data_IF_118249801747
#
_entry.id   IF_118249801747
#
_cell.length_a   1.000
_cell.length_b   1.000
_cell.length_c   1.000
_cell.angle_alpha   90.00
_cell.angle_beta   90.00
_cell.angle_gamma   90.00
#
_symmetry.space_group_name_H-M   'P 1'
#
loop_
_entity.id
_entity.type
_entity.pdbx_description
1 polymer ?
#
# COMPACT_ATOMS: atom_id res chain seq x y z
N UNK A 1 26.49 -15.01 -12.39
CA UNK A 1 26.25 -16.24 -11.56
C UNK A 1 24.76 -16.37 -11.25
N UNK A 2 24.18 -17.59 -11.08
CA UNK A 2 23.06 -17.81 -10.70
C UNK A 2 22.58 -18.44 -8.70
N UNK A 3 22.41 -17.57 -7.99
CA UNK A 3 21.67 -18.35 -6.44
C UNK A 3 20.68 -18.35 -6.23
N UNK A 4 19.92 -19.37 -6.16
CA UNK A 4 18.34 -19.87 -6.00
C UNK A 4 18.05 -19.25 -4.57
N UNK A 5 16.69 -19.17 -4.75
CA UNK A 5 16.12 -18.48 -3.69
C UNK A 5 15.93 -19.77 -2.01
N UNK A 6 16.07 -21.10 -2.56
CA UNK A 6 16.22 -22.50 -1.88
C UNK A 6 17.41 -21.67 -1.12
N UNK A 7 18.36 -21.66 -1.86
CA UNK A 7 19.93 -21.12 -1.44
C UNK A 7 20.15 -20.69 0.09
N UNK A 8 19.14 -18.90 -0.40
CA UNK A 8 19.40 -18.27 0.39
C UNK A 8 18.35 -18.32 1.33
N UNK A 9 17.29 -19.08 1.38
CA UNK A 9 16.21 -19.52 2.45
C UNK A 9 17.30 -20.26 3.74
N UNK A 10 17.99 -21.68 2.81
CA UNK A 10 18.94 -22.20 3.77
C UNK A 10 19.87 -21.25 4.87
N UNK A 11 20.49 -20.25 3.89
CA UNK A 11 21.07 -19.49 4.59
C UNK A 11 21.01 -18.37 5.87
N UNK A 12 19.37 -17.96 5.43
CA UNK A 12 18.50 -17.56 6.99
C UNK A 12 18.42 -18.41 7.77
N UNK A 13 18.02 -19.58 7.34
CA UNK A 13 17.82 -20.22 8.64
C UNK A 13 18.53 -20.55 9.57
N UNK A 14 19.98 -20.44 8.71
CA UNK A 14 21.55 -20.99 9.53
C UNK A 14 21.97 -19.49 10.30
N UNK A 15 21.29 -18.53 10.09
CA UNK A 15 21.68 -17.04 10.23
C UNK A 15 23.21 -16.42 9.75
N UNK A 16 23.41 -17.60 8.52
CA UNK A 16 24.92 -17.31 7.72
C UNK A 16 24.51 -16.21 6.30
N UNK A 17 22.85 -15.50 6.51
CA UNK A 17 22.84 -15.27 4.87
C UNK A 17 23.26 -13.40 5.18
N UNK A 18 23.93 -12.87 4.13
CA UNK A 18 24.38 -10.96 4.21
C UNK A 18 23.01 -10.47 3.84
N UNK A 19 22.31 -9.86 4.83
CA UNK A 19 21.35 -8.85 4.68
C UNK A 19 21.82 -7.58 4.84
N UNK A 20 21.64 -6.68 3.85
CA UNK A 20 21.62 -4.94 3.71
C UNK A 20 20.31 -4.56 3.11
N UNK A 21 19.87 -3.08 4.02
CA UNK A 21 19.25 -2.30 3.27
C UNK A 21 20.12 -1.94 1.97
N UNK A 22 18.36 -1.21 1.18
CA UNK A 22 19.04 -1.00 0.02
C UNK A 22 20.03 0.25 -0.05
N UNK A 23 19.53 1.10 1.08
CA UNK A 23 20.54 2.30 1.92
C UNK A 23 21.60 1.88 1.76
N UNK A 24 22.20 0.77 2.57
CA UNK A 24 23.20 0.18 2.36
C UNK A 24 24.17 -0.05 1.67
N UNK A 25 24.00 -0.78 0.76
CA UNK A 25 24.14 -1.17 -0.64
C UNK A 25 24.77 0.14 -1.58
N UNK A 26 23.69 1.64 -1.18
CA UNK A 26 23.72 3.00 -1.75
C UNK A 26 24.98 2.99 -1.28
N UNK A 27 25.41 3.14 -0.38
CA UNK A 27 26.58 3.73 0.43
C UNK A 27 27.89 3.15 -0.13
N UNK A 28 27.75 1.61 -0.05
CA UNK A 28 28.90 1.00 0.00
C UNK A 28 29.29 1.15 -1.68
N UNK A 29 28.45 1.75 -2.19
CA UNK A 29 28.66 1.47 -4.30
C UNK A 29 29.40 3.24 -4.11
N UNK A 30 28.72 4.44 -3.38
CA UNK A 30 29.41 5.65 -2.75
C UNK A 30 30.59 6.13 -2.65
N UNK A 31 31.18 4.93 -1.77
CA UNK A 31 32.14 4.83 -0.97
C UNK A 31 33.47 4.37 -2.15
N UNK A 32 33.20 3.53 -3.08
CA UNK A 32 33.50 2.56 -4.46
C UNK A 32 34.04 1.25 -3.96
N UNK A 33 33.40 0.24 -3.43
CA UNK A 33 33.49 -0.63 -2.98
C UNK A 33 32.98 -1.46 -4.31
N UNK A 34 33.80 -2.78 -4.83
CA UNK A 34 32.91 -3.93 -5.52
C UNK A 34 32.46 -4.82 -5.12
N UNK A 35 31.29 -4.47 -4.88
CA UNK A 35 29.64 -5.55 -4.17
C UNK A 35 29.33 -6.50 -5.68
N UNK A 36 29.51 -7.45 -5.53
CA UNK A 36 29.48 -8.44 -6.50
C UNK A 36 28.24 -9.42 -5.56
N UNK A 37 27.09 -10.13 -6.26
CA UNK A 37 25.99 -10.80 -6.19
C UNK A 37 26.09 -11.49 -5.45
N UNK A 38 27.52 -12.24 -4.98
CA UNK A 38 27.79 -13.40 -4.21
C UNK A 38 28.16 -12.72 -2.75
N UNK A 39 27.79 -11.39 -2.42
CA UNK A 39 28.31 -10.99 -1.29
C UNK A 39 27.53 -10.59 -0.46
N UNK A 40 26.52 -10.85 -0.87
CA UNK A 40 24.61 -9.69 -0.39
C UNK A 40 23.85 -11.38 -1.14
N UNK A 41 23.05 -11.37 -0.09
CA UNK A 41 21.97 -12.64 -0.16
C UNK A 41 20.54 -11.92 -0.13
N UNK A 42 20.33 -10.81 0.51
CA UNK A 42 19.26 -10.09 0.38
C UNK A 42 19.17 -8.81 0.78
N UNK A 43 18.58 -7.77 -0.20
CA UNK A 43 18.20 -6.63 -0.49
C UNK A 43 16.69 -6.24 0.43
N UNK A 44 16.61 -5.45 2.05
CA UNK A 44 15.50 -5.00 1.85
C UNK A 44 15.16 -3.68 1.54
N UNK A 45 14.21 -3.41 1.01
CA UNK A 45 13.63 -2.56 0.18
C UNK A 45 12.56 -2.14 0.53
N UNK A 46 11.98 -0.77 0.48
CA UNK A 46 10.91 -0.36 0.87
C UNK A 46 10.60 0.92 0.34
N UNK A 47 8.74 0.93 0.50
CA UNK A 47 8.50 2.28 0.03
C UNK A 47 7.20 2.47 0.87
N UNK A 48 6.41 3.76 0.91
CA UNK A 48 6.07 4.59 1.56
C UNK A 48 5.00 5.65 0.49
N UNK A 49 4.06 5.43 0.18
CA UNK A 49 3.31 6.61 -0.68
C UNK A 49 1.94 6.97 -0.91
N UNK A 50 1.22 7.63 -1.23
CA UNK A 50 -0.17 7.89 -1.58
C UNK A 50 -0.25 6.55 -2.07
N UNK A 51 -1.19 5.28 -1.98
CA UNK A 51 -1.37 4.02 -2.89
C UNK A 51 -3.22 4.14 -3.27
N UNK A 52 -4.02 4.84 -4.19
CA UNK A 52 -5.45 5.06 -4.11
C UNK A 52 -5.66 3.42 -4.73
N UNK A 53 -4.79 2.33 -5.15
CA UNK A 53 -4.92 0.88 -5.49
C UNK A 53 -5.53 0.25 -4.26
N UNK A 54 -5.97 0.73 -3.12
CA UNK A 54 -5.83 0.60 -1.70
C UNK A 54 -7.76 -0.14 -1.03
N UNK A 55 -7.85 -1.04 -1.04
CA UNK A 55 -9.02 -1.47 -0.05
C UNK A 55 -8.97 -2.54 1.15
N UNK A 56 -9.75 -2.06 1.74
CA UNK A 56 -10.37 -3.37 2.70
C UNK A 56 -11.02 -4.60 2.60
N UNK A 57 -10.96 -5.37 2.82
CA UNK A 57 -11.94 -6.26 3.27
C UNK A 57 -12.33 -6.47 5.05
N UNK A 58 -13.31 -6.24 5.22
CA UNK A 58 -14.31 -6.65 7.05
C UNK A 58 -14.94 -7.50 7.41
N UNK A 59 -15.16 -8.33 8.33
CA UNK A 59 -16.23 -9.17 8.76
C UNK A 59 -15.88 -8.90 9.92
N UNK A 60 -17.09 -8.96 10.76
CA UNK A 60 -17.44 -8.81 11.87
C UNK A 60 -18.97 -8.77 12.36
N UNK A 61 -19.35 -9.00 13.51
CA UNK A 61 -20.24 -9.09 14.61
C UNK A 61 -20.99 -7.74 14.15
N UNK A 62 -22.57 -7.07 13.67
CA UNK A 62 -23.08 -6.48 14.25
C UNK A 62 -24.24 -6.56 15.11
N UNK A 63 -24.15 -6.20 16.55
CA UNK A 63 -25.34 -5.79 17.71
C UNK A 63 -26.30 -5.07 17.16
N UNK A 64 -27.31 -5.64 16.84
CA UNK A 64 -28.57 -4.93 16.28
C UNK A 64 -30.10 -5.36 17.33
N UNK A 65 -30.45 -4.60 18.03
CA UNK A 65 -31.36 -4.92 18.88
C UNK A 65 -32.53 -4.72 17.46
N UNK A 66 -32.68 -4.79 16.30
CA UNK A 66 -33.52 -5.54 15.49
C UNK A 66 -32.58 -6.52 14.46
N UNK A 67 -33.31 -7.67 14.28
CA UNK A 67 -32.74 -8.48 13.61
C UNK A 67 -32.73 -8.19 11.91
N UNK A 68 -32.20 -7.92 11.38
CA UNK A 68 -32.33 -7.44 9.92
C UNK A 68 -31.63 -8.51 9.23
N UNK A 69 -32.73 -8.43 8.49
CA UNK A 69 -32.46 -9.35 7.14
C UNK A 69 -31.62 -9.20 5.78
N UNK A 70 -31.26 -8.05 5.51
CA UNK A 70 -29.75 -7.30 4.90
C UNK A 70 -29.53 -5.60 5.45
N UNK A 71 -28.28 -5.76 5.02
CA UNK A 71 -27.61 -4.06 5.20
C UNK A 71 -27.92 -4.26 3.29
N UNK A 72 -28.22 -2.49 3.48
CA UNK A 72 -28.56 -1.93 2.01
C UNK A 72 -27.73 -0.66 1.69
N UNK A 73 -26.95 0.01 2.68
CA UNK A 73 -25.98 0.55 2.83
C UNK A 73 -25.02 0.65 4.03
N UNK A 74 -23.82 1.07 3.85
CA UNK A 74 -22.57 0.82 4.98
C UNK A 74 -22.06 2.08 5.52
N UNK A 75 -22.23 2.64 6.91
CA UNK A 75 -21.19 3.64 6.62
C UNK A 75 -19.94 3.50 8.15
N UNK A 76 -18.68 3.48 8.02
CA UNK A 76 -17.99 3.89 8.84
C UNK A 76 -17.20 4.83 8.80
N UNK A 77 -17.35 5.87 9.72
CA UNK A 77 -17.40 6.71 10.59
C UNK A 77 -17.33 7.97 9.09
N UNK A 78 -18.27 7.42 8.66
CA UNK A 78 -19.00 8.44 7.65
C UNK A 78 -18.60 7.95 5.92
N UNK A 79 -17.15 7.12 5.84
CA UNK A 79 -17.02 6.52 4.53
C UNK A 79 -18.11 5.31 4.28
N UNK A 80 -18.25 5.81 3.01
CA UNK A 80 -19.18 4.10 2.86
C UNK A 80 -18.56 3.08 2.06
N UNK A 81 -19.06 2.08 2.15
CA UNK A 81 -18.88 0.48 2.78
C UNK A 81 -19.55 -0.22 1.54
N UNK A 82 -19.34 -0.81 0.74
CA UNK A 82 -19.86 -2.03 0.15
C UNK A 82 -20.04 -3.15 0.62
N UNK A 83 -21.67 -3.43 0.95
CA UNK A 83 -22.04 -4.67 1.53
C UNK A 83 -21.83 -5.66 0.40
N UNK A 84 -21.16 -7.21 1.19
CA UNK A 84 -20.62 -8.36 0.71
C UNK A 84 -19.04 -8.37 0.69
N UNK A 85 -18.76 -9.27 -0.04
CA UNK A 85 -19.27 -10.11 -0.60
C UNK A 85 -19.84 -11.17 -0.36
N UNK A 86 -19.93 -11.98 0.56
CA UNK A 86 -20.61 -12.98 1.48
C UNK A 86 -21.85 -12.26 2.32
N UNK A 87 -23.21 -12.14 1.96
CA UNK A 87 -24.08 -11.44 2.39
C UNK A 87 -24.44 -12.75 4.15
N UNK A 88 -24.34 -11.90 4.74
CA UNK A 88 -24.44 -12.80 6.51
C UNK A 88 -24.93 -11.96 7.22
N UNK A 89 -25.72 -11.31 6.91
CA UNK A 89 -26.41 -10.47 8.14
C UNK A 89 -27.32 -11.40 8.83
N UNK A 90 -28.06 -11.86 7.96
CA UNK A 90 -29.30 -13.21 9.45
C UNK A 90 -28.23 -13.39 10.46
N UNK A 91 -27.04 -14.02 10.31
CA UNK A 91 -26.17 -14.33 11.40
C UNK A 91 -25.58 -13.09 12.52
N UNK A 92 -25.96 -11.53 12.44
CA UNK A 92 -25.62 -10.46 12.77
C UNK A 92 -24.58 -10.46 12.15
N UNK A 93 -24.05 -10.54 11.03
CA UNK A 93 -22.29 -10.11 10.60
C UNK A 93 -22.57 -9.47 9.41
N UNK A 94 -21.53 -8.56 9.25
CA UNK A 94 -21.37 -7.73 8.54
C UNK A 94 -20.52 -8.22 7.21
N UNK A 95 -20.30 -8.02 6.11
CA UNK A 95 -19.09 -8.01 5.50
C UNK A 95 -19.32 -7.22 4.67
N UNK A 96 -18.01 -6.11 4.29
CA UNK A 96 -17.89 -5.23 3.97
C UNK A 96 -16.40 -5.10 3.11
N UNK A 97 -16.57 -4.50 1.91
CA UNK A 97 -15.53 -4.23 1.52
C UNK A 97 -15.59 -2.48 1.08
N UNK A 98 -14.47 -1.95 1.42
CA UNK A 98 -14.05 -0.19 1.74
C UNK A 98 -13.08 0.24 1.02
N UNK A 99 -12.89 1.05 -0.32
CA UNK A 99 -12.19 1.67 -0.94
C UNK A 99 -11.12 2.22 -0.29
N UNK A 100 -9.66 2.48 -0.85
CA UNK A 100 -9.07 3.46 0.19
C UNK A 100 -9.44 5.05 -0.72
N UNK A 101 -9.69 5.08 -1.68
CA UNK A 101 -9.98 6.51 -2.16
C UNK A 101 -11.58 6.95 -1.69
N UNK A 102 -12.12 6.25 -1.25
CA UNK A 102 -13.69 6.37 -0.27
C UNK A 102 -13.47 7.79 0.56
N UNK A 103 -14.25 8.60 0.62
CA UNK A 103 -14.53 10.53 1.24
C UNK A 103 -15.08 9.80 2.03
N UNK A 104 -15.68 10.59 3.65
CA UNK A 104 -16.86 10.42 4.56
C UNK A 104 -17.36 11.52 4.31
N UNK A 105 -18.93 10.99 3.75
CA UNK A 105 -19.96 11.76 3.65
C UNK A 105 -20.40 13.21 5.34
N UNK A 106 -19.71 12.70 6.48
CA UNK A 106 -19.30 13.69 7.55
C UNK A 106 -18.66 14.25 7.37
N UNK A 107 -17.29 13.95 7.06
CA UNK A 107 -16.13 15.37 7.04
C UNK A 107 -14.90 15.29 5.97
N UNK A 108 -15.34 16.42 5.06
CA UNK A 108 -14.49 16.19 3.52
C UNK A 108 -12.97 16.30 3.98
N UNK A 109 -12.34 16.24 4.99
CA UNK A 109 -11.02 16.52 5.15
C UNK A 109 -10.82 14.78 5.64
N UNK A 110 -11.62 13.65 5.86
CA UNK A 110 -11.47 12.43 6.61
C UNK A 110 -11.81 11.09 5.31
N UNK A 111 -11.18 10.22 5.24
CA UNK A 111 -11.34 9.34 4.27
C UNK A 111 -11.41 7.49 4.86
N UNK A 112 -11.14 6.54 3.52
CA UNK A 112 -10.61 5.53 3.94
C UNK A 112 -9.52 5.59 4.64
N UNK A 113 -8.86 6.01 3.97
CA UNK A 113 -6.83 6.21 4.59
C UNK A 113 -6.67 6.18 6.39
N UNK A 114 -8.01 7.39 6.50
CA UNK A 114 -7.91 7.95 7.89
C UNK A 114 -8.33 6.53 8.77
N UNK A 115 -9.41 6.07 8.09
CA UNK A 115 -10.35 4.92 8.80
C UNK A 115 -9.91 4.16 9.02
N UNK A 116 -8.83 3.42 8.13
CA UNK A 116 -8.00 2.43 8.07
C UNK A 116 -7.05 2.22 9.40
N UNK A 117 -6.15 3.34 8.94
CA UNK A 117 -5.07 3.93 10.62
C UNK A 117 -6.08 3.73 11.63
N UNK A 118 -7.35 4.55 12.35
CA UNK A 118 -8.31 4.66 13.21
C UNK A 118 -8.16 3.05 13.55
N UNK A 119 -8.68 1.97 12.72
CA UNK A 119 -8.93 0.84 13.04
C UNK A 119 -7.63 -0.19 13.54
N UNK A 120 -6.26 0.22 12.68
CA UNK A 120 -4.98 -0.09 13.16
C UNK A 120 -4.35 0.79 14.39
N UNK A 121 -5.32 1.73 15.04
CA UNK A 121 -4.83 2.20 16.35
C UNK A 121 -5.72 1.72 17.26
N UNK A 122 -7.05 0.50 17.15
CA UNK A 122 -7.45 0.24 17.61
C UNK A 122 -8.76 1.09 18.35
N UNK A 123 -9.11 2.34 17.52
CA UNK A 123 -10.04 3.49 18.02
C UNK A 123 -11.40 2.52 17.75
N UNK A 124 -11.67 3.26 18.10
CA UNK A 124 -13.59 3.00 18.06
C UNK A 124 -14.10 3.36 16.86
N UNK A 125 -15.28 3.36 15.83
CA UNK A 125 -15.24 3.26 14.94
C UNK A 125 -16.96 3.21 15.20
N UNK A 126 -17.52 4.36 14.23
CA UNK A 126 -19.52 4.11 14.23
C UNK A 126 -19.66 3.53 13.07
N UNK A 127 -20.30 2.63 13.08
CA UNK A 127 -20.49 1.96 11.64
C UNK A 127 -22.31 2.51 11.38
N UNK A 128 -23.07 3.28 10.75
CA UNK A 128 -24.22 3.03 10.58
C UNK A 128 -24.67 2.12 9.52
N UNK A 129 -25.81 1.17 9.75
CA UNK A 129 -26.43 0.69 8.83
C UNK A 129 -27.77 1.18 8.19
N UNK A 130 -28.04 1.16 6.83
CA UNK A 130 -29.12 1.39 6.43
C UNK A 130 -29.73 0.09 5.69
N UNK A 131 -31.14 -0.65 6.43
CA UNK A 131 -31.28 -1.77 6.02
C UNK A 131 -32.47 -1.55 4.56
N UNK A 132 -32.50 -2.73 3.94
CA UNK A 132 -33.38 -2.53 2.44
C UNK A 132 -34.63 -2.22 2.83
N UNK A 133 -35.67 -2.48 3.73
CA UNK A 133 -36.62 -2.09 4.89
C UNK A 133 -36.71 -0.38 5.16
N UNK A 134 -35.26 0.29 4.87
CA UNK A 134 -35.27 1.73 5.11
C UNK A 134 -35.20 2.07 6.51
N UNK A 135 -34.85 1.12 7.46
CA UNK A 135 -35.15 1.56 9.09
C UNK A 135 -32.83 1.77 8.72
N UNK A 136 -32.76 2.47 9.81
CA UNK A 136 -31.14 2.38 10.23
C UNK A 136 -31.06 2.50 11.18
N UNK A 137 -29.69 1.85 11.97
CA UNK A 137 -29.31 1.98 13.18
C UNK A 137 -27.44 2.19 13.42
N UNK A 138 -27.13 2.55 14.76
CA UNK A 138 -26.04 2.62 14.59
C UNK A 138 -25.08 1.61 15.98
N UNK A 139 -23.92 1.42 15.44
CA UNK A 139 -22.95 0.55 16.88
C UNK A 139 -22.03 1.38 16.50
N UNK A 140 -21.19 0.62 17.42
CA UNK A 140 -19.20 1.00 17.79
C UNK A 140 -18.94 -0.66 17.66
N UNK A 141 -17.76 -0.15 17.08
CA UNK A 141 -16.88 -1.18 16.67
C UNK A 141 -15.42 -0.63 16.56
N UNK A 142 -14.24 -1.55 17.18
CA UNK A 142 -12.69 -1.68 17.29
C UNK A 142 -12.38 -2.88 16.02
N UNK A 143 -11.38 -2.39 15.73
CA UNK A 143 -10.34 -3.64 14.81
C UNK A 143 -10.45 -5.02 15.68
N UNK A 144 -10.39 -5.08 16.81
CA UNK A 144 -10.42 -6.31 18.13
C UNK A 144 -12.29 -6.99 17.89
N UNK A 145 -12.99 -6.49 17.54
CA UNK A 145 -14.10 -7.04 17.15
C UNK A 145 -14.67 -7.39 15.82
N UNK A 146 -13.30 -7.46 15.00
CA UNK A 146 -13.07 -7.87 13.42
C UNK A 146 -12.41 -9.39 13.49
N UNK A 147 -12.97 -10.98 13.18
CA UNK A 147 -12.57 -11.80 12.99
C UNK A 147 -11.76 -11.46 12.01
N UNK A 148 -11.88 -10.89 10.90
CA UNK A 148 -11.75 -10.44 9.89
C UNK A 148 -11.27 -9.51 8.80
N UNK A 149 -9.97 -8.76 8.99
CA UNK A 149 -9.41 -7.44 8.25
C UNK A 149 -8.38 -7.53 7.70
N UNK A 150 -8.90 -7.74 6.57
CA UNK A 150 -7.52 -7.78 4.93
C UNK A 150 -7.49 -6.21 4.60
N UNK A 151 -6.49 -5.65 4.22
CA UNK A 151 -5.74 -4.46 3.58
C UNK A 151 -5.40 -5.41 1.90
N UNK A 152 -5.50 -4.84 0.92
CA UNK A 152 -5.37 -4.69 -0.08
C UNK A 152 -4.41 -3.92 -1.07
N UNK A 153 -3.82 -4.10 -1.86
CA UNK A 153 -2.87 -3.35 -2.91
C UNK A 153 -3.16 -4.27 -4.25
N UNK A 154 -3.95 -3.75 -5.31
CA UNK A 154 -4.65 -3.95 -6.31
C UNK A 154 -3.51 -3.69 -7.56
N UNK A 155 -2.72 -2.43 -7.09
CA UNK A 155 -1.55 -1.79 -8.16
C UNK A 155 -0.72 -0.88 -7.55
N UNK A 156 0.16 -1.67 -6.53
CA UNK A 156 1.23 -0.92 -5.47
C UNK A 156 2.64 -1.08 -5.63
N UNK A 157 3.43 -0.77 -5.05
CA UNK A 157 4.87 -0.58 -5.29
C UNK A 157 5.20 -0.52 -6.40
N UNK A 158 4.75 0.46 -7.55
CA UNK A 158 5.50 0.64 -9.05
C UNK A 158 6.67 0.92 -8.76
N UNK A 159 7.68 0.35 -10.07
CA UNK A 159 8.97 0.87 -10.83
C UNK A 159 8.87 2.23 -11.15
N UNK A 160 9.79 3.48 -10.50
CA UNK A 160 9.52 4.79 -10.47
C UNK A 160 8.50 5.17 -11.35
N UNK A 161 7.94 6.27 -10.14
CA UNK A 161 6.40 6.87 -10.79
C UNK A 161 6.60 8.02 -11.82
N UNK A 162 5.83 8.95 -11.82
CA UNK A 162 6.14 10.22 -12.26
C UNK A 162 6.94 11.31 -12.16
N UNK A 163 7.65 12.05 -12.16
CA UNK A 163 7.79 13.80 -11.61
C UNK A 163 6.34 14.24 -12.49
N UNK A 164 5.48 15.66 -11.69
CA UNK A 164 4.36 16.41 -12.19
C UNK A 164 4.68 17.65 -12.07
N UNK A 165 4.31 18.15 -13.08
CA UNK A 165 3.80 19.94 -13.17
C UNK A 165 2.56 20.17 -13.35
N UNK A 166 2.45 21.54 -13.19
CA UNK A 166 1.04 21.76 -13.70
C UNK A 166 1.61 22.96 -15.46
N UNK A 167 1.27 22.38 -16.48
CA UNK A 167 1.30 23.45 -17.69
C UNK A 167 0.38 25.04 -17.48
N UNK A 168 -0.75 24.64 -16.91
CA UNK A 168 -1.60 25.75 -16.78
C UNK A 168 -1.50 27.58 -17.06
N UNK A 169 -2.54 27.92 -17.28
CA UNK A 169 -2.14 29.01 -16.86
C UNK A 169 -2.86 29.39 -15.20
N UNK A 170 -3.69 28.56 -14.24
CA UNK A 170 -4.62 28.30 -12.98
C UNK A 170 -3.97 27.20 -12.52
N UNK A 171 -4.20 27.46 -11.11
CA UNK A 171 -3.49 26.43 -9.99
C UNK A 171 -4.20 25.39 -10.22
N UNK A 172 -4.44 24.28 -10.06
CA UNK A 172 -5.11 23.03 -10.29
C UNK A 172 -5.29 21.98 -9.25
N UNK A 173 -5.84 21.26 -8.52
CA UNK A 173 -6.05 20.39 -7.43
C UNK A 173 -5.38 19.21 -8.02
N UNK A 174 -5.25 18.37 -7.59
CA UNK A 174 -4.02 17.10 -7.68
C UNK A 174 -3.89 16.20 -6.13
N UNK A 175 -3.97 15.05 -6.82
CA UNK A 175 -3.57 14.59 -5.61
C UNK A 175 -2.28 13.91 -5.19
N UNK A 176 -1.46 14.69 -6.25
CA UNK A 176 0.30 14.67 -6.22
C UNK A 176 0.76 15.87 -5.59
N UNK A 177 -0.06 16.76 -5.04
CA UNK A 177 0.21 17.62 -4.17
C UNK A 177 -0.46 17.90 -3.19
N UNK A 178 -0.08 18.68 -2.19
CA UNK A 178 -0.68 19.18 -0.72
C UNK A 178 -1.54 20.29 -0.67
N UNK A 179 -0.99 21.34 -1.52
CA UNK A 179 -1.66 22.39 -2.34
C UNK A 179 -2.24 22.41 -3.41
N UNK A 180 -3.36 23.23 -4.02
CA UNK A 180 -3.26 23.71 -5.40
C UNK A 180 -2.12 23.78 -6.09
N UNK A 181 -1.98 23.32 -7.25
CA UNK A 181 -0.75 22.92 -7.82
C UNK A 181 0.01 24.54 -8.69
N UNK A 182 0.83 25.02 -8.85
CA UNK A 182 1.03 26.29 -9.05
C UNK A 182 0.95 26.23 -10.58
N UNK A 183 0.38 26.90 -11.40
CA UNK A 183 0.76 27.10 -13.08
C UNK A 183 2.16 27.41 -13.34
N UNK A 184 1.83 27.43 -14.74
CA UNK A 184 3.33 27.65 -15.73
C UNK A 184 4.30 27.41 -15.39
N UNK A 185 4.57 25.92 -14.80
CA UNK A 185 5.61 25.21 -14.55
C UNK A 185 6.43 26.26 -13.33
N UNK A 186 5.66 26.68 -12.50
CA UNK A 186 6.33 27.08 -11.27
C UNK A 186 6.58 25.79 -9.99
N UNK A 187 6.20 25.09 -10.05
CA UNK A 187 6.49 23.68 -8.84
C UNK A 187 6.35 22.90 -9.68
N UNK A 188 7.27 21.46 -9.37
CA UNK A 188 7.28 20.07 -9.68
C UNK A 188 7.36 19.50 -8.23
N UNK A 189 6.49 18.23 -8.19
CA UNK A 189 6.67 17.00 -7.49
C UNK A 189 6.72 15.57 -7.77
N UNK A 190 7.14 14.96 -7.12
CA UNK A 190 7.78 13.48 -7.60
C UNK A 190 6.99 12.79 -6.43
N UNK A 191 6.42 11.84 -7.01
CA UNK A 191 6.38 10.82 -6.52
C UNK A 191 6.99 9.02 -6.24
N UNK A 192 7.40 8.89 -5.57
CA UNK A 192 8.29 7.42 -5.39
C UNK A 192 9.20 7.67 -4.46
N UNK A 193 9.95 6.38 -4.15
CA UNK A 193 11.14 6.53 -2.90
C UNK A 193 12.42 5.82 -3.90
N UNK A 194 12.77 6.46 -5.43
CA UNK A 194 13.93 6.46 -6.05
C UNK A 194 14.87 5.05 -5.67
N UNK A 195 15.85 4.91 -5.35
CA UNK A 195 16.56 4.00 -5.12
C UNK A 195 16.37 2.68 -3.92
N UNK A 196 15.47 3.41 -3.11
CA UNK A 196 14.71 2.27 -1.89
C UNK A 196 13.47 1.46 -2.18
N UNK A 197 13.46 1.72 -3.45
CA UNK A 197 12.15 1.18 -4.04
C UNK A 197 12.02 -0.13 -4.39
N UNK A 198 11.48 -1.04 -3.90
CA UNK A 198 11.68 -2.57 -4.29
C UNK A 198 11.53 -3.14 -5.55
N UNK A 199 10.55 -2.65 -6.15
CA UNK A 199 10.47 -2.92 -7.78
C UNK A 199 11.27 -2.37 -8.72
N UNK A 200 11.67 -1.28 -8.46
CA UNK A 200 13.38 -0.81 -8.80
C UNK A 200 14.23 -1.32 -8.57
N UNK A 201 14.64 -2.23 -7.17
CA UNK A 201 15.59 -2.93 -7.59
C UNK A 201 15.42 -4.31 -7.89
N UNK A 202 14.20 -5.11 -8.03
CA UNK A 202 13.96 -5.77 -8.86
C UNK A 202 13.20 -5.57 -10.29
N UNK A 203 13.14 -4.87 -11.00
CA UNK A 203 12.71 -4.54 -12.27
C UNK A 203 12.09 -5.22 -13.43
N UNK A 204 12.59 -6.40 -13.20
CA UNK A 204 12.15 -7.40 -14.17
C UNK A 204 11.34 -8.76 -13.15
N UNK A 205 11.10 -8.59 -11.92
CA UNK A 205 10.41 -9.43 -11.04
C UNK A 205 11.00 -10.77 -11.56
N UNK A 206 12.36 -10.69 -11.29
CA UNK A 206 13.05 -12.26 -11.24
C UNK A 206 13.05 -12.78 -10.25
N UNK A 207 13.27 -11.99 -8.48
CA UNK A 207 12.82 -12.45 -7.63
C UNK A 207 11.40 -11.92 -7.01
N UNK A 208 10.84 -11.33 -7.34
CA UNK A 208 9.84 -10.45 -6.64
C UNK A 208 8.60 -11.35 -7.20
N UNK A 209 7.70 -12.09 -6.53
CA UNK A 209 6.67 -12.86 -7.26
C UNK A 209 5.46 -13.29 -6.16
N UNK A 210 4.98 -14.49 -6.80
CA UNK A 210 3.40 -14.46 -6.01
C UNK A 210 4.21 -15.64 -4.68
N UNK A 211 3.60 -15.36 -3.70
CA UNK A 211 4.05 -16.06 -2.58
C UNK A 211 5.25 -15.13 -1.80
N UNK A 212 5.72 -14.47 -2.88
CA UNK A 212 7.20 -13.73 -1.77
C UNK A 212 6.34 -12.83 -0.89
N UNK A 213 7.14 -12.91 0.63
CA UNK A 213 6.68 -12.01 2.14
C UNK A 213 7.06 -11.23 2.14
N UNK A 214 6.19 -10.22 2.55
CA UNK A 214 6.65 -9.14 2.57
C UNK A 214 5.92 -8.25 3.87
N UNK A 215 6.30 -6.97 4.49
CA UNK A 215 5.53 -6.33 5.26
C UNK A 215 4.71 -5.09 4.59
N UNK A 216 3.09 -4.92 4.71
CA UNK A 216 2.68 -4.24 4.68
C UNK A 216 2.07 -3.28 5.67
N UNK A 217 2.36 -1.91 5.60
CA UNK A 217 2.10 -1.13 6.94
C UNK A 217 2.40 -1.98 8.14
N UNK A 218 3.46 -2.58 8.52
CA UNK A 218 4.42 -3.18 9.19
C UNK A 218 3.89 -4.68 9.72
N UNK A 219 2.50 -4.70 8.68
CA UNK A 219 2.18 -6.65 8.72
C UNK A 219 2.74 -7.34 8.03
N UNK A 220 2.80 -8.58 8.39
CA UNK A 220 3.12 -9.39 7.13
C UNK A 220 2.19 -10.00 6.39
N UNK A 221 2.37 -9.97 5.30
CA UNK A 221 1.77 -9.98 4.03
C UNK A 221 2.20 -10.85 2.69
N UNK A 222 2.03 -10.98 1.41
CA UNK A 222 2.04 -11.84 0.51
C UNK A 222 1.47 -10.90 -0.45
N UNK A 223 2.94 -11.11 -1.71
CA UNK A 223 2.60 -10.65 -3.24
C UNK A 223 2.04 -12.10 -3.77
N UNK A 224 0.72 -11.59 -4.65
CA UNK A 224 -0.41 -11.98 -5.18
C UNK A 224 0.06 -12.13 -6.55
N UNK A 225 1.53 -11.61 -7.09
CA UNK A 225 1.79 -10.88 -8.27
C UNK A 225 1.51 -9.64 -8.86
N UNK A 226 1.44 -9.45 -10.56
CA UNK A 226 1.36 -8.52 -11.08
C UNK A 226 0.08 -7.54 -10.82
N UNK A 227 0.11 -6.62 -10.38
CA UNK A 227 -0.60 -5.67 -9.87
C UNK A 227 -1.67 -4.86 -11.26
N UNK A 228 -3.02 -4.46 -11.24
CA UNK A 228 -3.44 -3.70 -12.27
C UNK A 228 -2.82 -3.02 -13.00
N UNK A 229 -2.45 -2.78 -14.71
CA UNK A 229 -2.01 -2.35 -15.47
C UNK A 229 -0.63 -2.19 -15.40
N UNK A 230 -0.44 -3.58 -14.32
CA UNK A 230 1.37 -3.92 -15.08
C UNK A 230 1.68 -4.28 -16.13
N UNK A 231 3.21 -3.50 -16.59
CA UNK A 231 3.93 -3.71 -17.54
C UNK A 231 5.34 -4.56 -17.54
N UNK A 232 5.79 -4.65 -18.76
CA UNK A 232 7.12 -5.45 -18.43
C UNK A 232 7.93 -3.38 -17.86
N UNK A 233 7.58 -2.98 -18.88
CA UNK A 233 8.15 -1.41 -18.56
C UNK A 233 7.85 -0.60 -17.32
N UNK A 234 6.42 -0.49 -16.78
CA UNK A 234 5.83 -0.11 -16.04
C UNK A 234 5.57 -1.70 -14.94
N UNK A 235 6.90 -2.25 -14.21
CA UNK A 235 5.97 -3.14 -13.21
C UNK A 235 5.85 -2.68 -12.01
N UNK A 236 4.48 -3.76 -11.34
CA UNK A 236 3.78 -2.87 -10.12
C UNK A 236 3.24 -4.29 -9.57
N UNK A 237 2.99 -4.10 -8.07
CA UNK A 237 2.46 -5.44 -7.71
C UNK A 237 1.19 -5.75 -6.67
N UNK A 238 0.57 -6.67 -6.72
CA UNK A 238 -0.73 -6.76 -6.08
C UNK A 238 -0.32 -7.53 -4.14
N UNK A 239 -0.80 -6.88 -3.69
CA UNK A 239 -0.60 -7.90 -2.20
C UNK A 239 -1.48 -7.88 -1.43
N UNK A 240 -1.85 -8.66 -0.27
CA UNK A 240 -2.61 -8.52 0.98
C UNK A 240 -1.65 -8.68 2.38
N UNK A 241 -2.39 -8.22 3.44
CA UNK A 241 -1.67 -8.34 4.69
C UNK A 241 -2.75 -8.31 5.61
N UNK A 242 -3.05 -9.03 6.80
CA UNK A 242 -3.53 -9.00 8.21
C UNK A 242 -3.75 -7.47 8.77
N UNK A 243 -4.60 -6.76 8.66
CA UNK A 243 -4.78 -5.06 9.74
C UNK A 243 -4.78 -5.33 11.07
N UNK A 244 -4.63 -6.16 11.84
CA UNK A 244 -4.21 -6.64 13.03
C UNK A 244 -3.05 -6.51 13.51
N UNK A 245 -1.71 -6.80 12.58
CA UNK A 245 -0.36 -7.31 12.61
C UNK A 245 0.05 -5.17 12.09
N UNK A 246 -1.08 -4.71 12.11
CA UNK A 246 -0.68 -3.32 10.98
C UNK A 246 -0.04 -2.40 12.37
N UNK A 247 1.24 -1.48 12.18
CA UNK A 247 1.51 -0.28 12.79
C UNK A 247 1.03 0.53 12.11
N UNK A 248 0.35 1.55 13.32
CA UNK A 248 -0.68 3.16 12.68
C UNK A 248 0.93 4.06 12.18
N UNK A 249 1.88 3.74 12.06
CA UNK A 249 3.05 4.54 11.84
C UNK A 249 3.29 5.02 10.70
N UNK A 250 2.56 3.11 9.91
CA UNK A 250 3.54 3.67 8.67
C UNK A 250 1.77 3.56 7.45
N UNK A 251 0.99 3.52 8.10
CA UNK A 251 -0.23 3.94 7.08
C UNK A 251 -0.91 5.42 7.96
N UNK A 252 -2.07 5.61 6.61
CA UNK A 252 -3.08 6.54 7.68
C UNK A 252 -3.73 7.06 6.61
N UNK A 253 -4.68 8.45 6.35
CA UNK A 253 -4.68 9.19 5.27
C UNK A 253 -3.91 10.53 5.39
N UNK A 254 -3.91 10.97 4.23
CA UNK A 254 -3.26 12.38 3.96
C UNK A 254 -3.84 13.15 3.34
N UNK A 255 -4.02 14.30 2.93
CA UNK A 255 -5.03 15.17 2.82
C UNK A 255 -4.36 15.88 1.79
N UNK A 256 -4.85 15.87 0.72
CA UNK A 256 -3.95 16.15 -0.63
C UNK A 256 -5.12 17.60 -1.16
N UNK A 257 -4.46 19.19 -2.06
CA UNK A 257 -5.45 19.71 -2.74
C UNK A 257 -7.04 18.84 -3.41
N UNK A 258 -6.57 18.06 -3.96
CA UNK A 258 -7.79 16.60 -4.69
C UNK A 258 -8.44 16.29 -3.20
N UNK A 259 -8.44 16.30 -2.16
CA UNK A 259 -9.00 15.69 -0.84
C UNK A 259 -7.89 14.71 -0.13
N UNK A 260 -8.52 13.52 1.21
CA UNK A 260 -8.16 12.43 1.61
C UNK A 260 -7.92 11.41 1.15
N UNK A 261 -6.63 10.86 0.69
CA UNK A 261 -6.13 9.96 0.16
C UNK A 261 -5.43 8.99 1.00
N UNK A 262 -5.30 7.89 0.77
CA UNK A 262 -4.60 6.81 1.70
C UNK A 262 -3.42 6.25 1.36
N UNK A 263 -2.48 6.29 2.70
CA UNK A 263 -1.08 5.84 2.67
C UNK A 263 -0.38 4.43 2.76
N UNK A 264 -0.13 3.95 1.76
CA UNK A 264 0.10 3.09 2.54
C UNK A 264 1.90 2.50 2.55
N UNK A 265 2.41 1.73 3.69
CA UNK A 265 3.75 1.27 3.01
C UNK A 265 3.92 -0.29 2.87
N UNK A 266 5.35 -0.14 2.16
CA UNK A 266 5.78 -1.95 1.96
C UNK A 266 6.85 -2.02 2.42
N UNK A 267 7.23 -3.12 2.85
CA UNK A 267 8.92 -3.33 2.77
C UNK A 267 9.27 -5.16 2.51
N UNK A 268 10.05 -4.96 1.69
CA UNK A 268 10.01 -6.08 0.75
C UNK A 268 11.45 -6.71 1.05
N UNK A 269 12.01 -7.90 1.51
CA UNK A 269 13.28 -8.40 1.11
C UNK A 269 13.23 -9.00 -0.23
N UNK A 270 14.03 -8.32 -1.08
CA UNK A 270 14.51 -8.56 -2.48
C UNK A 270 15.74 -9.50 -2.35
N UNK A 271 15.56 -10.85 -2.73
CA UNK A 271 16.51 -11.77 -2.78
C UNK A 271 17.82 -11.76 -4.01
N UNK A 272 18.74 -11.26 -4.27
CA UNK A 272 19.77 -11.09 -4.75
C UNK A 272 20.31 -12.91 -5.61
N UNK A 273 19.28 -12.65 -6.33
CA UNK A 273 19.53 -13.90 -7.26
C UNK A 273 20.17 -14.13 -8.45
N UNK A 274 20.38 -13.13 -8.87
CA UNK A 274 21.45 -12.52 -9.98
C UNK A 274 22.16 -11.26 -10.33
N UNK A 275 23.55 -11.35 -11.06
CA UNK A 275 23.60 -9.60 -11.47
C UNK A 275 23.29 -8.80 -11.46
N UNK A 276 22.09 -9.35 -12.46
CA UNK A 276 20.82 -8.45 -13.35
C UNK A 276 20.22 -7.65 -12.16
N UNK A 277 19.70 -8.54 -10.81
CA UNK A 277 18.97 -7.62 -9.60
C UNK A 277 20.27 -6.86 -8.85
N UNK A 278 21.39 -7.40 -8.51
CA UNK A 278 22.07 -6.42 -7.80
C UNK A 278 22.39 -5.38 -8.55
N UNK A 279 22.84 -5.13 -10.16
CA UNK A 279 23.28 -4.21 -10.83
C UNK A 279 21.93 -3.21 -11.03
N UNK A 280 20.99 -3.78 -10.57
CA UNK A 280 19.27 -2.72 -10.36
C UNK A 280 19.27 -2.29 -8.99
N UNK A 281 20.00 -3.14 -7.92
CA UNK A 281 20.31 -2.13 -6.98
C UNK A 281 20.84 -1.45 -6.92
N UNK A 282 22.27 -1.65 -7.25
CA UNK A 282 23.34 -0.89 -7.62
C UNK A 282 22.92 1.04 -8.15
N UNK A 283 22.19 0.58 -8.90
CA UNK A 283 21.50 2.16 -9.61
C UNK A 283 21.37 2.92 -8.37
N UNK A 284 21.86 4.74 -8.73
CA UNK A 284 21.18 5.21 -7.64
C UNK A 284 20.42 6.70 -8.47
N UNK A 285 19.65 7.33 -7.88
CA UNK A 285 18.51 8.13 -7.94
C UNK A 285 19.00 9.15 -9.25
N UNK A 286 19.96 9.54 -9.14
CA UNK A 286 21.01 10.04 -10.34
C UNK A 286 20.96 9.65 -11.57
N UNK A 287 20.68 8.43 -11.90
CA UNK A 287 20.90 7.35 -12.86
C UNK A 287 18.77 7.23 -13.26
N UNK A 288 18.04 7.24 -11.89
CA UNK A 288 16.81 6.87 -12.38
C UNK A 288 15.98 7.86 -13.49
N UNK A 289 15.36 7.49 -14.48
CA UNK A 289 15.05 7.93 -15.30
C UNK A 289 13.22 7.91 -15.01
N UNK A 290 13.18 10.03 -14.75
CA UNK A 290 11.49 9.65 -14.26
C UNK A 290 10.50 10.87 -15.44
N UNK A 291 9.50 10.15 -15.92
CA UNK A 291 8.84 10.81 -16.85
C UNK A 291 8.21 11.86 -15.96
N UNK A 292 8.77 13.25 -16.72
CA UNK A 292 7.57 14.54 -16.53
C UNK A 292 6.23 14.43 -16.91
N UNK A 293 5.11 14.81 -16.42
CA UNK A 293 3.62 14.94 -16.58
C UNK A 293 3.00 15.66 -16.31
N UNK A 294 2.07 16.41 -16.98
CA UNK A 294 1.48 17.48 -16.83
C UNK A 294 0.26 16.60 -16.05
N UNK A 295 -0.28 17.60 -14.87
CA UNK A 295 -1.66 17.66 -13.29
C UNK A 295 -2.32 17.74 -14.59
#
# INVERSE_FOLDING_TARGET
MEQSIEQINRKIEKGDAVVLTAQQVCDLVDSGEDIRAEDVDVVTAATRAIMSGTYAILSFPVESSHSFLRAKEVYMNGVPAHVGPCPNERLGILDLMLFGTDHSVNDSRYGAGHLFRDLAERMSVEVKVVTDKGDSFKTKVTLDDMPYAMLYGTRHAFKNYSAFVNTSDEPAASIFHAMEFGPKLTEATISGCGQINPVKNDPLLESLGIGTRMLMNGSEGFIMGSGTRSSVEKPNLTAFADMHGMNPEYMGGFFTSAGPECIVSWAVPVPVTSDSVLESIKERDRQLKMPVMAV
#
